data_IF_538568182643
#
_entry.id   IF_538568182643
#
_cell.length_a   1.000
_cell.length_b   1.000
_cell.length_c   1.000
_cell.angle_alpha   90.00
_cell.angle_beta   90.00
_cell.angle_gamma   90.00
#
_symmetry.space_group_name_H-M   'P 1'
#
loop_
_entity.id
_entity.type
_entity.pdbx_description
1 polymer ?
#
# COMPACT_ATOMS: atom_id res chain seq x y z
N UNK A 1 -20.77 8.54 6.47
CA UNK A 1 -19.23 8.95 6.28
C UNK A 1 -18.36 7.57 6.31
N UNK A 2 -17.71 7.48 5.29
CA UNK A 2 -16.91 6.22 5.63
C UNK A 2 -15.80 6.55 6.25
N UNK A 3 -15.81 5.50 6.98
CA UNK A 3 -14.38 5.53 8.18
C UNK A 3 -13.27 4.29 8.18
N UNK A 4 -12.00 4.37 8.46
CA UNK A 4 -11.22 2.89 8.41
C UNK A 4 -11.62 2.64 9.78
N UNK A 5 -11.59 0.83 9.34
CA UNK A 5 -12.37 -0.03 10.29
C UNK A 5 -10.71 -0.97 10.29
N UNK A 6 -10.32 -1.21 9.62
CA UNK A 6 -8.93 -1.84 9.63
C UNK A 6 -7.49 -1.00 8.94
N UNK A 7 -6.54 -1.18 9.69
CA UNK A 7 -5.34 -0.20 9.00
C UNK A 7 -4.37 -1.25 9.28
N UNK A 8 -3.57 -1.67 8.19
CA UNK A 8 -2.32 -2.79 8.26
C UNK A 8 -1.38 -1.62 7.44
N UNK A 9 0.02 -2.16 7.76
CA UNK A 9 1.41 -1.04 7.44
C UNK A 9 2.48 -1.92 7.47
N UNK A 10 3.08 -2.11 6.43
CA UNK A 10 4.39 -3.00 6.12
C UNK A 10 5.38 -2.88 5.91
N UNK A 11 6.67 -2.45 6.55
CA UNK A 11 8.19 -1.82 6.05
C UNK A 11 8.62 -2.61 5.41
N UNK A 12 8.98 -2.26 4.81
CA UNK A 12 10.52 -2.60 3.85
C UNK A 12 11.58 -1.65 3.36
N UNK A 13 12.67 -2.52 3.23
CA UNK A 13 13.97 -1.56 2.84
C UNK A 13 13.95 -2.09 1.15
N UNK A 14 14.76 -0.75 0.53
CA UNK A 14 14.90 -1.42 -0.80
C UNK A 14 15.84 -0.60 -1.35
N UNK A 15 16.38 -0.95 -2.41
CA UNK A 15 17.78 -0.36 -2.70
C UNK A 15 17.30 0.78 -4.29
N UNK A 16 17.84 1.88 -4.98
CA UNK A 16 17.17 2.54 -5.76
C UNK A 16 17.35 2.04 -7.17
N UNK A 17 17.66 0.58 -7.34
CA UNK A 17 17.37 -0.17 -8.64
C UNK A 17 15.81 -1.71 -8.14
N UNK A 18 15.67 -0.70 -7.34
CA UNK A 18 13.89 -1.49 -7.12
C UNK A 18 13.90 -2.70 -6.18
N UNK A 19 15.35 -3.45 -5.66
CA UNK A 19 15.42 -4.56 -4.88
C UNK A 19 15.05 -4.00 -3.44
N UNK A 20 14.17 -5.12 -3.52
CA UNK A 20 13.68 -5.36 -1.75
C UNK A 20 14.43 -6.55 -0.75
N UNK A 21 14.97 -5.76 0.42
CA UNK A 21 16.35 -6.30 0.80
C UNK A 21 15.97 -7.02 2.21
N UNK A 22 14.77 -6.07 2.83
CA UNK A 22 14.10 -6.76 3.89
C UNK A 22 13.00 -6.32 4.19
N UNK A 23 11.84 -7.22 4.51
CA UNK A 23 10.25 -6.88 5.40
C UNK A 23 10.56 -6.89 6.62
N UNK A 24 9.90 -5.88 7.08
CA UNK A 24 9.88 -6.22 9.22
C UNK A 24 8.71 -6.33 9.38
N UNK A 25 8.50 -5.95 10.79
CA UNK A 25 7.18 -6.08 11.70
C UNK A 25 6.12 -5.20 11.34
N UNK A 26 4.51 -5.95 10.84
CA UNK A 26 3.82 -4.76 10.02
C UNK A 26 3.10 -4.34 11.54
N UNK A 27 2.81 -3.54 11.11
CA UNK A 27 2.18 -2.68 12.21
C UNK A 27 0.03 -3.31 11.88
N UNK A 28 -0.68 -3.64 13.00
CA UNK A 28 -2.27 -4.06 12.38
C UNK A 28 -2.99 -3.65 13.83
N UNK A 29 -4.69 -2.54 13.09
CA UNK A 29 -5.09 -2.37 14.07
C UNK A 29 -6.42 -2.20 13.79
N UNK A 30 -7.49 -2.95 14.63
CA UNK A 30 -9.19 -2.86 14.29
C UNK A 30 -9.22 -1.08 15.15
N UNK A 31 -10.44 -0.71 14.41
CA UNK A 31 -11.16 0.31 14.71
C UNK A 31 -12.69 0.03 14.70
N UNK A 32 -13.28 0.52 15.60
CA UNK A 32 -14.96 0.73 16.20
C UNK A 32 -15.54 1.74 15.26
N UNK A 33 -15.87 1.55 14.37
CA UNK A 33 -16.63 2.74 13.59
C UNK A 33 -18.39 3.78 14.44
N UNK A 34 -18.21 4.95 14.21
CA UNK A 34 -19.03 5.82 14.27
C UNK A 34 -20.61 5.01 14.50
N UNK A 35 -20.65 4.56 13.28
CA UNK A 35 -22.15 3.44 12.69
C UNK A 35 -21.58 1.93 12.40
N UNK A 36 -22.72 1.35 12.62
CA UNK A 36 -22.30 -0.36 12.78
C UNK A 36 -22.18 -0.50 11.14
N UNK A 37 -21.26 -1.67 11.02
CA UNK A 37 -20.30 -2.17 9.85
C UNK A 37 -21.43 -2.39 9.19
N UNK A 38 -22.08 -2.39 7.77
CA UNK A 38 -22.64 -2.28 6.95
C UNK A 38 -22.71 -4.55 6.62
N UNK A 39 -23.50 -5.23 6.83
CA UNK A 39 -23.60 -6.47 5.93
C UNK A 39 -22.82 -6.83 4.80
N UNK A 40 -22.89 -5.83 3.72
CA UNK A 40 -21.78 -5.98 2.70
C UNK A 40 -20.60 -5.52 2.65
N UNK A 41 -20.31 -4.65 3.64
CA UNK A 41 -18.54 -4.87 4.02
C UNK A 41 -18.23 -6.01 4.98
N UNK A 42 -18.77 -6.28 5.89
CA UNK A 42 -18.93 -8.10 6.47
C UNK A 42 -18.37 -8.89 5.61
N UNK A 43 -19.31 -9.17 4.84
CA UNK A 43 -19.59 -10.30 3.55
C UNK A 43 -18.35 -10.22 2.92
N UNK A 44 -17.76 -8.94 2.06
CA UNK A 44 -16.18 -8.64 1.86
C UNK A 44 -15.25 -8.47 2.68
N UNK A 45 -15.06 -8.05 3.99
CA UNK A 45 -13.93 -8.12 4.83
C UNK A 45 -13.90 -9.30 5.68
N UNK A 46 -14.93 -10.02 6.35
CA UNK A 46 -14.85 -10.75 7.22
C UNK A 46 -15.17 -10.33 8.63
N UNK A 47 -14.87 -9.11 8.42
CA UNK A 47 -15.05 -7.93 10.22
C UNK A 47 -16.16 -7.36 10.54
N UNK A 48 -16.22 -8.28 11.69
CA UNK A 48 -18.01 -8.18 12.16
C UNK A 48 -17.83 -7.04 13.10
N UNK A 49 -19.34 -6.36 13.18
CA UNK A 49 -19.13 -4.88 14.76
C UNK A 49 -19.07 -5.78 15.95
N UNK A 50 -18.80 -6.77 16.28
CA UNK A 50 -18.30 -7.71 17.43
C UNK A 50 -16.42 -7.61 17.77
N UNK A 51 -15.90 -7.72 16.30
CA UNK A 51 -14.32 -8.04 16.06
C UNK A 51 -14.10 -6.20 16.37
N UNK A 52 -14.83 -4.91 16.02
CA UNK A 52 -14.07 -4.11 16.31
C UNK A 52 -14.80 -3.24 17.15
N UNK A 53 -15.66 -4.21 18.52
CA UNK A 53 -16.37 -3.54 19.25
C UNK A 53 -15.04 -3.14 20.49
N UNK A 54 -14.95 -1.46 20.85
CA UNK A 54 -13.68 -1.00 21.40
C UNK A 54 -12.59 -1.14 21.04
N UNK A 55 -12.28 -1.60 19.52
CA UNK A 55 -11.11 -1.49 19.31
C UNK A 55 -11.00 -0.10 18.70
N UNK A 56 -9.62 0.51 19.12
CA UNK A 56 -9.02 1.74 18.74
C UNK A 56 -7.81 1.53 17.82
N UNK A 57 -7.65 2.34 16.85
CA UNK A 57 -6.32 2.65 15.88
C UNK A 57 -5.86 3.93 16.90
N UNK A 58 -4.73 3.95 18.11
CA UNK A 58 -3.79 5.07 17.92
C UNK A 58 -3.03 5.95 16.83
N UNK A 59 -3.36 6.84 16.60
CA UNK A 59 -2.94 7.56 15.85
C UNK A 59 -1.21 8.05 15.96
N UNK A 60 -1.34 8.28 17.71
CA UNK A 60 0.35 7.78 17.83
C UNK A 60 1.31 7.23 17.70
N UNK A 61 0.64 5.96 17.66
CA UNK A 61 1.52 4.86 17.35
C UNK A 61 1.70 4.88 15.67
N UNK A 62 0.60 5.08 14.91
CA UNK A 62 0.55 5.03 13.63
C UNK A 62 1.15 6.11 13.22
N UNK A 63 1.60 7.55 13.75
CA UNK A 63 2.57 7.93 13.28
C UNK A 63 4.24 7.85 13.67
N UNK A 64 4.36 7.33 14.40
CA UNK A 64 5.66 6.83 15.38
C UNK A 64 5.96 5.74 14.26
N UNK A 65 5.03 4.86 13.89
CA UNK A 65 5.19 3.61 12.74
C UNK A 65 5.59 4.34 11.48
N UNK A 66 4.99 5.05 10.75
CA UNK A 66 5.13 5.98 9.56
C UNK A 66 6.07 6.23 9.49
N UNK A 67 6.79 7.52 10.54
CA UNK A 67 8.03 8.57 10.75
C UNK A 67 8.85 8.51 9.81
N UNK A 68 9.59 7.00 9.90
CA UNK A 68 10.85 6.56 9.16
C UNK A 68 10.75 6.16 7.61
N UNK A 69 9.43 6.12 7.05
CA UNK A 69 9.00 5.83 6.19
C UNK A 69 9.36 7.18 5.20
N UNK A 70 10.65 6.52 3.39
CA UNK A 70 10.26 7.78 2.94
C UNK A 70 9.51 7.90 1.68
N UNK A 71 8.78 6.89 1.72
CA UNK A 71 7.53 6.96 0.59
C UNK A 71 6.62 5.47 1.18
N UNK A 72 5.48 6.36 1.11
CA UNK A 72 4.14 5.12 1.59
C UNK A 72 3.57 5.10 -0.21
N UNK A 73 3.38 3.20 0.04
CA UNK A 73 3.05 2.76 -1.30
C UNK A 73 1.89 1.98 -1.24
N UNK A 74 0.66 1.78 -1.80
CA UNK A 74 -0.18 1.04 -1.90
C UNK A 74 -0.94 0.75 -3.25
N UNK A 75 -1.46 -0.47 -3.01
CA UNK A 75 -2.14 -0.57 -4.49
C UNK A 75 -3.54 0.00 -4.61
N UNK A 76 -3.94 0.89 -5.61
CA UNK A 76 -4.91 1.86 -5.67
C UNK A 76 -4.65 3.07 -4.76
N UNK A 77 -3.65 3.40 -4.16
CA UNK A 77 -3.45 4.70 -3.58
C UNK A 77 -4.08 5.90 -3.50
N UNK A 78 -5.04 6.21 -4.43
CA UNK A 78 -6.11 6.81 -4.40
C UNK A 78 -7.24 6.93 -3.34
N UNK A 79 -7.34 5.17 -3.28
CA UNK A 79 -8.59 5.32 -1.88
C UNK A 79 -7.60 5.02 -0.90
N UNK A 80 -6.64 4.58 -0.55
CA UNK A 80 -5.85 4.77 0.60
C UNK A 80 -6.08 6.46 1.27
N UNK A 81 -5.00 6.96 0.78
CA UNK A 81 -4.41 8.32 0.59
C UNK A 81 -5.46 9.67 1.70
N UNK A 82 -6.78 9.58 0.79
CA UNK A 82 -8.09 10.16 1.10
C UNK A 82 -8.42 9.78 2.81
N UNK A 83 -8.26 8.49 3.20
CA UNK A 83 -8.74 8.07 4.49
C UNK A 83 -7.33 8.14 5.61
N UNK A 84 -6.39 8.24 5.20
CA UNK A 84 -5.08 8.23 5.98
C UNK A 84 -4.60 9.80 5.95
N UNK A 85 -4.76 10.52 5.31
CA UNK A 85 -4.40 12.01 4.95
C UNK A 85 -5.07 12.41 6.26
N UNK A 86 -6.61 11.77 6.25
CA UNK A 86 -7.55 12.61 7.25
C UNK A 86 -7.88 11.84 8.70
N UNK A 87 -6.62 10.62 8.72
CA UNK A 87 -6.89 10.14 9.93
C UNK A 87 -5.51 10.11 10.73
N UNK A 88 -4.31 10.47 10.07
CA UNK A 88 -3.12 11.40 10.45
C UNK A 88 -2.21 12.24 9.91
N UNK A 89 -2.20 13.53 10.00
CA UNK A 89 -1.15 14.52 9.40
C UNK A 89 0.27 13.76 9.02
N UNK A 90 1.09 12.80 9.25
CA UNK A 90 2.31 12.04 8.93
C UNK A 90 2.23 11.96 7.17
N UNK A 91 1.33 11.58 6.85
CA UNK A 91 0.59 10.51 5.80
C UNK A 91 0.85 12.33 4.70
N UNK A 92 -0.30 13.09 5.48
CA UNK A 92 -0.32 14.16 4.48
C UNK A 92 1.51 15.04 3.70
N UNK A 93 2.65 14.75 4.37
CA UNK A 93 3.82 15.05 4.20
C UNK A 93 4.30 14.01 3.65
N UNK A 94 4.24 12.60 3.43
CA UNK A 94 4.63 11.56 2.91
C UNK A 94 4.60 11.77 1.33
N UNK A 95 5.72 11.38 0.30
CA UNK A 95 5.25 10.93 -1.15
C UNK A 95 4.23 9.63 -1.01
N UNK A 96 3.80 9.46 -2.06
CA UNK A 96 3.39 8.66 -2.47
C UNK A 96 3.14 7.59 -3.79
N UNK A 97 3.14 6.78 -3.74
CA UNK A 97 3.45 5.78 -5.06
C UNK A 97 2.32 4.82 -5.37
N UNK A 98 1.67 4.20 -6.21
CA UNK A 98 0.35 3.52 -6.56
C UNK A 98 0.93 2.61 -7.59
N UNK A 99 0.78 1.12 -6.86
CA UNK A 99 1.36 -0.25 -7.38
C UNK A 99 0.20 -0.69 -8.95
N UNK A 100 -0.94 0.00 -8.66
CA UNK A 100 -2.09 -0.47 -9.37
C UNK A 100 -2.07 0.87 -10.61
N UNK A 101 -1.79 1.77 -10.47
CA UNK A 101 -1.65 2.73 -11.93
C UNK A 101 -0.47 3.22 -12.35
N UNK A 102 1.03 2.87 -11.61
CA UNK A 102 2.22 3.73 -12.14
C UNK A 102 3.45 2.36 -12.30
N UNK A 103 2.45 1.17 -12.66
CA UNK A 103 3.15 -0.02 -13.15
C UNK A 103 2.07 -0.20 -14.41
N UNK A 104 2.86 -0.46 -15.60
CA UNK A 104 2.20 -0.89 -16.53
C UNK A 104 1.82 -2.36 -16.79
N UNK A 105 1.38 -3.10 -16.20
CA UNK A 105 0.76 -4.45 -15.84
C UNK A 105 0.71 -4.67 -17.18
N UNK A 106 -0.22 -4.06 -18.28
CA UNK A 106 -0.13 -4.82 -19.61
C UNK A 106 0.83 -5.24 -20.44
N UNK A 107 2.40 -3.96 -20.60
CA UNK A 107 3.22 -4.18 -20.78
C UNK A 107 3.78 -5.52 -20.32
N UNK A 108 3.73 -5.49 -18.74
CA UNK A 108 4.28 -6.91 -18.58
C UNK A 108 3.81 -7.82 -18.89
N UNK A 109 2.36 -7.89 -19.65
CA UNK A 109 1.90 -9.65 -19.99
C UNK A 109 0.65 -9.86 -19.00
N UNK A 110 0.14 -8.94 -18.31
CA UNK A 110 -0.94 -9.13 -17.61
C UNK A 110 -2.19 -8.49 -17.71
N UNK A 111 -3.25 -9.17 -17.84
CA UNK A 111 -4.59 -8.85 -18.78
C UNK A 111 -5.20 -7.59 -17.48
N UNK A 112 -4.97 -7.71 -16.22
CA UNK A 112 -5.98 -7.13 -14.97
C UNK A 112 -5.07 -6.90 -14.10
N UNK A 113 -5.30 -5.25 -13.27
CA UNK A 113 -4.88 -4.86 -12.39
C UNK A 113 -5.00 -5.00 -11.12
N UNK A 114 -6.02 -5.66 -10.60
CA UNK A 114 -6.80 -6.18 -9.53
C UNK A 114 -5.56 -6.88 -8.65
N UNK A 115 -5.93 -6.23 -7.48
CA UNK A 115 -4.29 -7.16 -6.81
C UNK A 115 -4.43 -8.60 -6.73
N UNK A 116 -5.73 -9.31 -6.14
CA UNK A 116 -5.97 -10.56 -6.52
C UNK A 116 -5.61 -11.40 -7.89
N UNK A 117 -5.88 -10.54 -8.72
CA UNK A 117 -6.07 -10.92 -10.34
C UNK A 117 -3.73 -11.07 -10.36
N UNK A 118 -3.53 -9.94 -9.89
CA UNK A 118 -2.18 -9.99 -10.14
C UNK A 118 -1.10 -10.99 -9.67
N UNK A 119 -1.77 -11.19 -8.34
CA UNK A 119 -1.02 -12.72 -7.30
C UNK A 119 -1.35 -13.42 -7.76
N UNK A 120 -2.63 -13.84 -8.68
CA UNK A 120 -2.83 -15.38 -9.13
C UNK A 120 -2.12 -15.75 -10.02
N UNK A 121 -2.02 -14.34 -10.94
CA UNK A 121 -0.94 -14.30 -12.27
C UNK A 121 0.40 -14.48 -11.66
N UNK A 122 0.85 -14.20 -10.41
CA UNK A 122 2.02 -14.43 -10.03
C UNK A 122 2.41 -15.58 -9.46
N UNK A 123 1.41 -16.53 -9.19
CA UNK A 123 1.15 -18.15 -8.80
C UNK A 123 1.33 -18.14 -7.41
N UNK A 124 0.88 -16.90 -6.66
CA UNK A 124 0.69 -17.19 -5.27
C UNK A 124 -1.29 -16.57 -5.04
N UNK A 125 -1.23 -17.05 -3.75
CA UNK A 125 -3.07 -16.77 -3.34
C UNK A 125 -2.54 -16.32 -1.63
N UNK A 126 -3.66 -15.14 -1.71
CA UNK A 126 -3.45 -14.73 -0.27
C UNK A 126 -5.15 -14.58 0.33
N UNK A 127 -5.47 -14.39 1.42
CA UNK A 127 -6.72 -14.32 1.92
C UNK A 127 -7.43 -12.57 1.75
N UNK A 128 -7.88 -12.25 0.62
CA UNK A 128 -7.99 -11.05 0.06
C UNK A 128 -8.85 -10.14 1.52
N UNK A 129 -8.80 -9.06 1.04
CA UNK A 129 -9.99 -7.84 1.71
C UNK A 129 -9.79 -7.66 3.30
N UNK A 130 -8.51 -8.35 3.64
CA UNK A 130 -7.98 -8.36 4.67
C UNK A 130 -6.94 -7.31 5.15
N UNK A 131 -6.52 -6.11 5.62
CA UNK A 131 -5.56 -5.36 5.44
C UNK A 131 -4.16 -5.47 5.34
N UNK A 132 -3.33 -6.62 6.41
CA UNK A 132 -2.70 -7.21 6.20
C UNK A 132 -2.10 -8.37 5.07
N UNK A 133 -2.82 -8.75 4.74
CA UNK A 133 -2.75 -9.59 4.08
C UNK A 133 -2.74 -9.14 2.30
N UNK A 134 -3.65 -8.13 2.36
CA UNK A 134 -3.48 -6.97 0.85
C UNK A 134 -1.47 -5.94 1.14
N UNK A 135 -1.36 -5.49 2.22
CA UNK A 135 0.02 -5.17 2.03
C UNK A 135 1.14 -6.26 1.94
N UNK A 136 0.99 -7.54 2.42
CA UNK A 136 2.15 -8.57 1.77
C UNK A 136 2.17 -8.80 0.66
N UNK A 137 0.32 -8.84 0.28
CA UNK A 137 0.56 -9.44 -1.28
C UNK A 137 1.26 -8.15 -2.25
N UNK A 138 1.34 -7.28 -1.72
CA UNK A 138 1.69 -5.83 -2.54
C UNK A 138 3.32 -5.87 -1.99
N UNK A 139 3.74 -5.97 -1.24
CA UNK A 139 5.05 -6.20 -1.30
C UNK A 139 5.88 -7.70 -2.01
N UNK A 140 4.85 -8.69 -2.07
CA UNK A 140 5.21 -9.40 -2.73
C UNK A 140 5.86 -9.24 -4.54
N UNK A 141 4.54 -8.60 -5.06
CA UNK A 141 4.31 -7.92 -6.16
C UNK A 141 5.04 -7.07 -6.77
N UNK A 142 6.10 -6.69 -5.88
CA UNK A 142 6.70 -4.61 -6.07
C UNK A 142 7.74 -6.03 -5.92
N UNK A 143 8.31 -7.25 -5.06
CA UNK A 143 9.77 -7.92 -5.03
C UNK A 143 9.77 -8.72 -5.96
N UNK A 144 8.74 -9.11 -6.81
CA UNK A 144 8.99 -10.30 -7.88
C UNK A 144 9.80 -9.49 -9.32
N UNK A 145 10.21 -10.43 -9.86
CA UNK A 145 10.90 -10.22 -11.34
C UNK A 145 9.37 -10.35 -12.39
N UNK A 146 9.49 -9.30 -12.80
CA UNK A 146 8.31 -9.14 -14.22
C UNK A 146 9.33 -9.57 -15.49
N UNK A 147 8.10 -10.36 -15.86
CA UNK A 147 8.37 -11.79 -16.85
C UNK A 147 8.96 -11.09 -18.26
N UNK A 148 8.31 -9.82 -18.51
CA UNK A 148 8.96 -9.08 -20.02
C UNK A 148 9.89 -8.11 -19.95
N UNK A 149 9.80 -7.59 -18.93
CA UNK A 149 11.09 -6.42 -18.57
C UNK A 149 12.31 -6.96 -18.14
N UNK A 150 12.34 -7.94 -17.05
CA UNK A 150 13.17 -8.60 -16.28
C UNK A 150 13.81 -7.89 -15.11
N UNK A 151 12.68 -7.02 -14.79
CA UNK A 151 13.11 -5.62 -13.77
C UNK A 151 11.77 -5.86 -12.54
N UNK A 152 12.27 -5.81 -11.52
CA UNK A 152 11.85 -5.80 -10.21
C UNK A 152 9.72 -4.88 -10.16
N UNK A 153 8.81 -5.78 -9.63
CA UNK A 153 7.88 -4.27 -9.36
C UNK A 153 7.64 -3.13 -9.06
N UNK A 154 9.10 -3.29 -7.81
CA UNK A 154 9.57 -2.00 -7.49
C UNK A 154 10.07 -1.04 -8.19
N UNK A 155 11.22 -1.92 -9.04
CA UNK A 155 12.01 -0.97 -10.20
C UNK A 155 10.88 -0.10 -11.03
N UNK A 156 9.90 -0.57 -11.64
CA UNK A 156 8.99 -0.44 -12.74
C UNK A 156 8.23 0.84 -11.92
N UNK A 157 7.69 0.65 -10.23
CA UNK A 157 6.86 1.33 -9.87
C UNK A 157 7.84 2.78 -9.37
N UNK A 158 9.12 2.95 -9.39
CA UNK A 158 9.94 3.61 -9.25
C UNK A 158 10.17 4.80 -10.22
N UNK A 159 10.09 4.18 -11.44
CA UNK A 159 10.40 4.48 -12.56
C UNK A 159 9.21 5.04 -13.48
N UNK A 160 7.93 4.52 -12.88
CA UNK A 160 6.58 5.10 -13.17
C UNK A 160 6.12 6.17 -12.50
N UNK A 161 6.96 6.26 -11.31
CA UNK A 161 6.56 7.45 -10.80
C UNK A 161 7.45 8.07 -10.43
N UNK A 162 8.64 8.67 -11.44
CA UNK A 162 9.32 9.40 -11.69
C UNK A 162 8.82 10.25 -13.14
N UNK A 163 7.99 9.23 -14.25
CA UNK A 163 7.42 9.88 -15.28
C UNK A 163 5.87 10.44 -15.17
N UNK A 164 5.05 10.36 -14.43
CA UNK A 164 4.27 10.43 -13.68
C UNK A 164 4.06 12.11 -13.08
N UNK A 165 5.45 12.09 -12.40
CA UNK A 165 5.53 13.19 -11.56
C UNK A 165 5.59 14.84 -12.38
N UNK A 166 4.04 15.19 -11.99
CA UNK A 166 3.80 16.84 -12.25
C UNK A 166 4.71 17.45 -11.12
N UNK A 167 5.15 18.91 -11.23
CA UNK A 167 6.11 19.37 -10.94
C UNK A 167 6.52 18.89 -9.26
N UNK A 168 4.80 19.10 -8.71
CA UNK A 168 5.26 19.08 -7.26
C UNK A 168 5.60 17.56 -6.84
N UNK A 169 5.66 16.62 -7.27
CA UNK A 169 5.90 15.26 -7.03
C UNK A 169 7.44 14.98 -7.67
N UNK A 170 7.79 15.57 -8.50
CA UNK A 170 9.50 15.79 -8.71
C UNK A 170 10.00 16.51 -7.80
N UNK A 171 9.97 17.56 -7.34
CA UNK A 171 10.67 18.13 -6.05
C UNK A 171 10.40 17.90 -5.03
N UNK A 172 9.98 16.80 -4.00
CA UNK A 172 9.90 16.23 -3.47
C UNK A 172 9.89 14.55 -3.15
N UNK A 173 10.11 14.00 -4.23
CA UNK A 173 10.43 12.49 -4.68
C UNK A 173 11.80 12.38 -4.75
N UNK A 174 12.36 13.53 -6.00
CA UNK A 174 13.57 13.84 -6.43
C UNK A 174 14.87 14.38 -5.56
N UNK A 175 14.41 15.27 -4.24
CA UNK A 175 15.16 15.38 -3.39
C UNK A 175 15.92 14.15 -2.23
N UNK A 176 14.47 13.51 -2.03
CA UNK A 176 14.79 11.99 -1.13
C UNK A 176 15.63 10.92 -2.15
N UNK A 177 15.64 10.50 -3.11
CA UNK A 177 16.38 10.19 -4.27
C UNK A 177 18.05 10.68 -4.64
N UNK A 178 18.04 12.31 -4.20
CA UNK A 178 19.27 12.68 -4.90
C UNK A 178 20.39 12.51 -3.82
N UNK A 179 20.25 12.43 -2.32
CA UNK A 179 20.94 12.32 -1.28
C UNK A 179 21.26 11.30 -0.49
N UNK A 180 21.03 10.00 -1.37
CA UNK A 180 21.31 8.63 -1.15
C UNK A 180 22.64 7.80 -1.79
#
# INVERSE_FOLDING_TARGET
RDEIIELAMTPFNYGLDGTVFSVGDSFQGLRQPSEPIAPEITAITGITNEMVAGQIIDPAAVATFAAPASLVIAHNAAFDRRFLERFNDVFSTKPWACSLSQIDWAAEGFEGTKLAYLAQAAGFFYDRHRAMYDCLATVELLAMWLPRSGATGLSRLLDGARTVSGRIWAENALFDLKDV
#
